data_IF_866971006392
#
_entry.id   IF_866971006392
#
_cell.length_a   1.000
_cell.length_b   1.000
_cell.length_c   1.000
_cell.angle_alpha   90.00
_cell.angle_beta   90.00
_cell.angle_gamma   90.00
#
_symmetry.space_group_name_H-M   'P 1'
#
loop_
_entity.id
_entity.type
_entity.pdbx_description
1 polymer ?
#
# COMPACT_ATOMS: atom_id res chain seq x y z
N UNK A 1 11.48 -3.87 -10.38
CA UNK A 1 13.08 -2.85 -10.68
C UNK A 1 13.50 -3.52 -11.88
N UNK A 2 13.56 -4.57 -11.77
CA UNK A 2 14.42 -5.28 -13.21
C UNK A 2 13.37 -5.15 -14.51
N UNK A 3 12.01 -5.54 -14.33
CA UNK A 3 11.13 -5.06 -15.78
C UNK A 3 11.45 -3.77 -15.91
N UNK A 4 11.32 -3.03 -15.24
CA UNK A 4 11.27 -1.74 -15.33
C UNK A 4 12.46 -0.96 -16.08
N UNK A 5 13.65 -1.78 -15.88
CA UNK A 5 14.70 -1.48 -16.60
C UNK A 5 14.74 -1.68 -18.04
N UNK A 6 14.76 -3.18 -18.39
CA UNK A 6 14.41 -3.52 -19.35
C UNK A 6 13.74 -3.18 -20.35
N UNK A 7 12.51 -3.03 -20.05
CA UNK A 7 11.06 -2.61 -20.87
C UNK A 7 10.88 -1.13 -21.23
N UNK A 8 12.15 -0.19 -20.57
CA UNK A 8 11.91 0.90 -20.05
C UNK A 8 12.33 1.95 -21.37
N UNK A 9 13.52 1.17 -22.68
CA UNK A 9 13.90 1.65 -23.74
C UNK A 9 12.62 1.86 -24.43
N UNK A 10 11.58 0.52 -24.34
CA UNK A 10 10.42 0.46 -25.52
C UNK A 10 9.07 1.79 -24.68
N UNK A 11 9.45 2.60 -23.84
CA UNK A 11 8.74 3.08 -22.90
C UNK A 11 7.48 2.64 -22.39
N UNK A 12 7.61 1.51 -21.89
CA UNK A 12 6.46 0.46 -20.54
C UNK A 12 7.25 0.72 -19.46
N UNK A 13 6.45 1.40 -18.84
CA UNK A 13 6.84 1.66 -17.45
C UNK A 13 6.51 0.79 -16.43
N UNK A 14 6.80 0.30 -15.37
CA UNK A 14 6.24 -0.54 -14.41
C UNK A 14 6.49 -0.10 -13.01
N UNK A 15 5.91 -0.53 -12.38
CA UNK A 15 5.26 -0.17 -11.17
C UNK A 15 5.34 -0.88 -9.91
N UNK A 16 4.77 -0.90 -8.81
CA UNK A 16 4.31 -1.96 -7.73
C UNK A 16 3.45 -0.66 -6.80
N UNK A 17 2.45 -1.50 -6.19
CA UNK A 17 1.42 -0.67 -4.98
C UNK A 17 2.06 -1.57 -3.58
N UNK A 18 2.43 -1.16 -2.67
CA UNK A 18 1.91 -1.97 -1.24
C UNK A 18 1.46 -1.24 -0.99
N UNK A 19 0.02 -2.08 -0.96
CA UNK A 19 -0.94 -1.68 0.09
C UNK A 19 -0.80 -2.27 1.21
N UNK A 20 -1.81 -1.56 2.50
CA UNK A 20 -2.25 -1.88 3.28
C UNK A 20 -3.20 -2.87 3.38
N UNK A 21 -3.60 -3.56 4.74
CA UNK A 21 -4.31 -4.80 4.28
C UNK A 21 -5.66 -4.30 4.47
N UNK A 22 -6.42 -4.97 3.28
CA UNK A 22 -7.56 -4.84 2.95
C UNK A 22 -8.21 -6.01 3.25
N UNK A 23 -9.77 -5.76 3.01
CA UNK A 23 -10.79 -7.39 3.43
C UNK A 23 -11.02 -7.45 2.00
N UNK A 24 -10.28 -8.53 1.29
CA UNK A 24 -10.50 -9.21 0.29
C UNK A 24 -10.89 -10.70 0.66
N UNK A 25 -11.14 -11.67 -0.21
CA UNK A 25 -11.54 -12.43 -0.47
C UNK A 25 -10.21 -13.65 0.11
N UNK A 26 -9.26 -13.12 -0.73
CA UNK A 26 -7.87 -13.50 0.27
C UNK A 26 -7.68 -13.62 1.27
N UNK A 27 -7.70 -12.60 1.47
CA UNK A 27 -7.77 -12.04 3.46
C UNK A 27 -8.56 -13.22 4.40
N UNK A 28 -9.63 -13.47 3.83
CA UNK A 28 -10.15 -14.34 4.81
C UNK A 28 -9.42 -15.80 4.64
N UNK A 29 -8.48 -16.19 4.05
CA UNK A 29 -7.76 -17.25 4.50
C UNK A 29 -6.59 -16.91 5.78
N UNK A 30 -6.58 -16.05 6.28
CA UNK A 30 -5.68 -15.27 7.58
C UNK A 30 -6.32 -15.67 8.44
N UNK A 31 -6.02 -16.57 9.39
CA UNK A 31 -6.20 -16.85 10.55
C UNK A 31 -6.70 -15.65 11.54
N UNK A 32 -5.31 -15.49 11.74
CA UNK A 32 -5.86 -13.80 12.75
C UNK A 32 -5.82 -12.36 11.68
N UNK A 33 -6.43 -12.48 10.72
CA UNK A 33 -6.66 -11.46 9.96
C UNK A 33 -7.28 -10.24 10.62
N UNK A 34 -8.21 -10.92 11.77
CA UNK A 34 -9.22 -9.78 12.74
C UNK A 34 -7.67 -8.89 13.38
N UNK A 35 -6.88 -9.36 13.96
CA UNK A 35 -5.80 -8.80 14.88
C UNK A 35 -4.74 -7.92 13.64
N UNK A 36 -4.60 -8.21 12.97
CA UNK A 36 -3.53 -7.76 11.88
C UNK A 36 -4.20 -6.38 11.17
N UNK A 37 -5.73 -6.22 10.94
CA UNK A 37 -6.33 -5.28 10.19
C UNK A 37 -6.52 -3.94 11.66
N UNK A 38 -6.86 -4.81 13.23
CA UNK A 38 -6.81 -3.91 14.15
C UNK A 38 -5.32 -3.35 14.70
N UNK A 39 -4.36 -4.14 14.66
CA UNK A 39 -3.26 -3.22 14.77
C UNK A 39 -2.87 -2.49 13.87
N UNK A 40 -3.12 -2.99 12.69
CA UNK A 40 -2.67 -1.83 11.34
C UNK A 40 -2.90 -0.64 11.56
N UNK A 41 -4.64 -0.38 11.53
CA UNK A 41 -5.13 0.29 11.45
C UNK A 41 -4.85 1.77 13.22
N UNK A 42 -4.26 1.12 14.14
CA UNK A 42 -4.06 1.81 15.35
C UNK A 42 -2.41 2.02 15.42
N UNK A 43 -1.92 1.47 14.34
CA UNK A 43 -0.49 1.80 14.32
C UNK A 43 0.17 3.14 13.30
N UNK A 44 -1.04 2.81 12.07
CA UNK A 44 -0.89 3.62 11.37
C UNK A 44 -1.08 5.06 11.50
N UNK A 45 -0.33 5.85 11.12
CA UNK A 45 -0.18 7.52 10.90
C UNK A 45 -1.70 8.36 10.94
N UNK A 46 -2.47 7.74 9.82
CA UNK A 46 -3.68 8.35 9.65
C UNK A 46 -4.45 7.62 10.16
N UNK A 47 -4.47 6.74 11.43
CA UNK A 47 -5.21 5.68 12.47
C UNK A 47 -6.28 5.48 11.58
N UNK A 48 -6.08 4.81 10.28
CA UNK A 48 -7.12 4.55 9.72
C UNK A 48 -7.00 3.04 8.95
N UNK A 49 -8.44 2.38 8.62
CA UNK A 49 -7.83 0.92 7.22
C UNK A 49 -7.43 1.76 6.19
N UNK A 50 -6.82 0.50 5.41
CA UNK A 50 -6.79 1.34 3.75
C UNK A 50 -7.60 1.25 3.27
N UNK A 51 -8.10 2.32 2.48
CA UNK A 51 -9.34 2.62 1.71
C UNK A 51 -9.30 1.63 0.21
N UNK A 52 -9.68 0.76 -0.09
CA UNK A 52 -9.68 0.45 -1.71
C UNK A 52 -9.76 1.39 -2.32
N UNK A 53 -10.39 2.34 -2.71
CA UNK A 53 -10.75 3.87 -3.38
C UNK A 53 -8.85 4.37 -3.54
N UNK A 54 -8.05 4.76 -2.70
CA UNK A 54 -6.72 4.97 -1.87
C UNK A 54 -6.04 3.89 -3.40
N UNK A 55 -6.14 3.01 -2.85
CA UNK A 55 -5.27 1.69 -4.36
C UNK A 55 -5.74 2.22 -5.37
N UNK A 56 -7.07 2.36 -5.94
CA UNK A 56 -7.66 2.45 -6.65
C UNK A 56 -6.96 4.10 -7.53
N UNK A 57 -6.89 5.02 -6.51
CA UNK A 57 -6.60 6.10 -6.97
C UNK A 57 -4.90 6.15 -7.37
N UNK A 58 -4.46 5.34 -6.89
CA UNK A 58 -2.86 5.24 -6.98
C UNK A 58 -2.89 4.58 -8.02
N UNK A 59 -3.16 3.35 -8.89
CA UNK A 59 -3.32 3.20 -9.58
C UNK A 59 -3.49 3.50 -11.07
N UNK A 60 -4.90 4.69 -11.02
CA UNK A 60 -5.07 5.71 -12.25
C UNK A 60 -3.79 6.07 -12.13
N UNK A 61 -3.36 7.26 -11.08
CA UNK A 61 -2.42 8.00 -10.57
C UNK A 61 -0.79 7.07 -12.02
N UNK A 62 -0.48 5.71 -11.56
CA UNK A 62 0.70 5.42 -11.86
C UNK A 62 0.11 4.94 -13.54
N UNK A 63 -1.19 4.66 -13.21
CA UNK A 63 -0.96 4.10 -15.42
C UNK A 63 -1.89 5.27 -15.91
N UNK A 64 -2.03 6.92 -15.68
CA UNK A 64 -2.04 7.62 -16.10
C UNK A 64 -1.05 8.47 -16.38
N UNK A 65 -1.15 9.66 -17.22
CA UNK A 65 0.54 10.65 -17.51
C UNK A 65 0.80 11.43 -16.40
N UNK A 66 -0.43 11.22 -15.72
CA UNK A 66 -0.03 12.01 -13.90
C UNK A 66 1.83 11.18 -13.28
N UNK A 67 1.68 10.19 -13.51
CA UNK A 67 2.30 9.80 -13.16
C UNK A 67 3.69 8.81 -14.29
N UNK A 68 3.65 10.14 -15.49
CA UNK A 68 4.66 9.65 -16.84
C UNK A 68 5.85 9.38 -16.58
N UNK A 69 6.57 9.91 -15.79
CA UNK A 69 7.98 10.16 -14.97
C UNK A 69 8.06 8.78 -14.19
N UNK A 70 7.41 8.50 -13.87
CA UNK A 70 6.80 7.06 -12.46
C UNK A 70 7.42 5.77 -13.13
N UNK A 71 8.75 4.98 -12.69
CA UNK A 71 8.48 3.63 -13.21
C UNK A 71 9.96 3.12 -12.00
N UNK A 72 9.96 1.36 -11.83
CA UNK A 72 10.76 0.93 -11.10
C UNK A 72 10.30 1.17 -9.42
N UNK A 73 8.93 2.04 -9.35
CA UNK A 73 8.78 2.56 -8.23
C UNK A 73 7.88 1.55 -7.22
N UNK A 74 7.67 1.84 -6.05
CA UNK A 74 6.68 1.07 -5.11
C UNK A 74 5.89 1.70 -4.32
N UNK A 75 5.12 2.25 -4.32
CA UNK A 75 4.32 3.32 -4.00
C UNK A 75 3.43 2.76 -2.99
N UNK A 76 3.69 3.23 -1.65
CA UNK A 76 2.84 2.65 -0.35
C UNK A 76 1.65 3.23 -0.19
N UNK A 77 0.56 2.67 -0.03
CA UNK A 77 -1.18 2.95 0.02
C UNK A 77 -1.63 2.44 1.17
N UNK A 78 -1.01 2.64 2.46
CA UNK A 78 -0.99 1.83 3.68
C UNK A 78 -1.42 2.67 4.78
N UNK A 79 -2.12 3.89 4.64
CA UNK A 79 -2.38 4.92 5.55
C UNK A 79 -0.89 5.42 6.63
N UNK A 80 0.32 5.12 6.24
CA UNK A 80 1.46 5.72 6.19
C UNK A 80 2.21 4.30 7.59
N UNK A 81 1.22 3.22 7.43
CA UNK A 81 1.96 2.12 8.27
C UNK A 81 3.58 1.66 8.10
N UNK A 82 4.23 1.65 7.03
CA UNK A 82 5.23 1.24 6.58
C UNK A 82 6.24 2.52 7.29
N UNK A 83 6.02 3.59 7.79
CA UNK A 83 7.00 4.76 8.01
C UNK A 83 7.37 4.38 9.61
N UNK A 84 6.26 3.49 10.00
CA UNK A 84 6.34 3.11 11.69
C UNK A 84 7.16 2.49 12.45
N UNK A 85 8.68 2.76 12.88
CA UNK A 85 9.58 1.69 13.15
C UNK A 85 9.07 1.39 14.57
N UNK A 86 8.02 2.32 15.44
CA UNK A 86 7.63 1.99 16.49
C UNK A 86 6.26 2.64 17.23
N UNK A 87 5.44 1.77 17.13
CA UNK A 87 3.99 2.14 16.88
C UNK A 87 3.72 3.08 18.66
N UNK A 88 2.97 3.90 18.90
CA UNK A 88 2.18 3.87 20.17
C UNK A 88 1.56 3.09 20.64
N UNK A 89 2.64 2.87 22.32
CA UNK A 89 1.32 1.45 23.04
C UNK A 89 0.15 2.06 23.54
N UNK A 90 0.08 3.61 23.81
CA UNK A 90 -1.53 4.30 23.93
C UNK A 90 -2.55 3.45 23.59
N UNK A 91 -2.12 3.90 22.10
CA UNK A 91 -3.47 3.60 20.41
C UNK A 91 -2.95 2.28 20.33
N UNK A 92 -2.34 1.21 21.04
CA UNK A 92 -2.85 -0.57 20.67
C UNK A 92 -3.49 -0.98 21.73
N UNK A 93 -3.84 -0.13 23.31
CA UNK A 93 -3.87 -0.34 24.17
C UNK A 93 -5.81 -0.54 24.25
N UNK A 94 -6.34 0.59 23.59
CA UNK A 94 -7.40 0.56 23.35
C UNK A 94 -8.04 0.00 22.29
#
# INVERSE_FOLDING_TARGET
RYIARDLGPQQIRVNAISAGPIRTLAAAGISSGRHMFSFNRKASPLQDDTDPMGVAGAALYLLSDLGLSCTGETLHVDAGFHIVGMPDEAALKE
#
